data_IF_091833671585
#
_entry.id   IF_091833671585
#
_cell.length_a   1.000
_cell.length_b   1.000
_cell.length_c   1.000
_cell.angle_alpha   90.00
_cell.angle_beta   90.00
_cell.angle_gamma   90.00
#
_symmetry.space_group_name_H-M   'P 1'
#
loop_
_entity.id
_entity.type
_entity.pdbx_description
1 polymer ?
#
# COMPACT_ATOMS: atom_id res chain seq x y z
N UNK A 1 -5.28 -9.50 7.56
CA UNK A 1 -5.36 -11.03 6.43
C UNK A 1 -4.86 -12.41 7.17
N UNK A 2 -6.24 -13.14 7.05
CA UNK A 2 -5.66 -14.45 8.25
C UNK A 2 -4.97 -15.42 7.72
N UNK A 3 -4.76 -15.33 6.26
CA UNK A 3 -3.80 -16.21 6.05
C UNK A 3 -1.77 -15.85 4.93
N UNK A 4 -1.82 -14.47 5.21
CA UNK A 4 -0.81 -13.92 4.84
C UNK A 4 -0.74 -12.48 5.49
N UNK A 5 0.15 -12.09 6.05
CA UNK A 5 0.56 -10.40 6.25
C UNK A 5 0.85 -9.78 4.75
N UNK A 6 0.38 -8.30 5.02
CA UNK A 6 0.51 -7.41 3.81
C UNK A 6 2.20 -7.23 3.38
N UNK A 7 2.94 -7.36 4.47
CA UNK A 7 4.68 -7.47 3.96
C UNK A 7 4.67 -8.16 3.21
N UNK A 8 4.10 -9.95 3.69
CA UNK A 8 4.69 -11.06 2.58
C UNK A 8 3.81 -11.09 1.45
N UNK A 9 2.61 -10.34 1.45
CA UNK A 9 2.25 -10.19 -0.09
C UNK A 9 3.00 -9.19 -0.42
N UNK A 10 3.83 -8.72 -0.46
CA UNK A 10 4.19 -7.34 -1.05
C UNK A 10 5.32 -8.42 -1.28
N UNK A 11 6.35 -8.77 -0.43
CA UNK A 11 7.32 -9.47 -0.97
C UNK A 11 7.06 -10.76 -2.06
N UNK A 12 6.09 -11.35 -1.99
CA UNK A 12 5.37 -12.43 -3.26
C UNK A 12 5.73 -11.13 -4.36
N UNK A 13 4.65 -10.52 -3.79
CA UNK A 13 4.34 -9.64 -5.58
C UNK A 13 5.74 -8.88 -6.34
N UNK A 14 6.86 -9.02 -5.65
CA UNK A 14 7.93 -8.44 -5.80
C UNK A 14 9.09 -9.67 -6.54
N UNK A 15 8.76 -10.60 -5.52
CA UNK A 15 9.55 -11.75 -5.85
C UNK A 15 9.11 -12.23 -7.78
N UNK A 16 7.82 -12.86 -7.57
CA UNK A 16 6.70 -13.11 -8.46
C UNK A 16 6.40 -13.17 -9.52
N UNK A 17 6.21 -11.54 -9.52
CA UNK A 17 5.16 -11.14 -10.35
C UNK A 17 5.88 -9.46 -10.92
N UNK A 18 7.10 -9.05 -10.07
CA UNK A 18 7.42 -8.22 -10.27
C UNK A 18 7.11 -7.41 -11.89
N UNK A 19 7.21 -8.28 -12.95
CA UNK A 19 7.14 -6.96 -14.39
C UNK A 19 5.63 -7.09 -14.76
N UNK A 20 4.72 -8.05 -14.12
CA UNK A 20 3.43 -7.62 -14.07
C UNK A 20 3.09 -6.31 -13.18
N UNK A 21 3.22 -6.48 -12.34
CA UNK A 21 2.64 -5.51 -11.54
C UNK A 21 3.95 -3.99 -11.29
N UNK A 22 4.48 -3.95 -11.74
CA UNK A 22 5.85 -3.08 -11.70
C UNK A 22 4.71 -1.28 -12.19
N UNK A 23 3.87 -1.61 -13.00
CA UNK A 23 2.89 -0.49 -12.79
C UNK A 23 1.87 0.19 -12.01
N UNK A 24 1.64 -1.06 -11.30
CA UNK A 24 0.60 -0.46 -10.15
C UNK A 24 0.85 0.00 -8.73
N UNK A 25 0.24 1.07 -8.56
CA UNK A 25 0.41 1.98 -7.16
C UNK A 25 0.03 1.11 -5.85
N UNK A 26 0.88 0.37 -5.67
CA UNK A 26 0.57 -0.07 -3.66
C UNK A 26 0.77 1.13 -2.89
N UNK A 27 -0.57 0.92 -2.11
CA UNK A 27 -0.90 1.88 -0.91
C UNK A 27 -0.86 0.70 0.43
N UNK A 28 -0.38 1.00 1.20
CA UNK A 28 -0.30 0.22 2.66
C UNK A 28 -1.16 0.53 3.80
N UNK A 29 -2.03 -0.05 3.90
CA UNK A 29 -3.32 0.28 5.17
C UNK A 29 -2.87 -0.42 6.81
N UNK A 30 -2.49 0.53 7.78
CA UNK A 30 -2.07 -0.05 8.95
C UNK A 30 -2.86 0.73 10.12
N UNK A 31 -2.80 0.02 11.13
CA UNK A 31 -3.24 0.42 12.22
C UNK A 31 -2.87 1.57 13.00
N UNK A 32 -3.99 1.80 13.59
CA UNK A 32 -3.54 3.36 14.83
C UNK A 32 -2.63 2.67 15.82
N UNK A 33 -1.67 2.74 16.11
CA UNK A 33 -0.70 2.66 17.24
C UNK A 33 0.48 1.50 16.23
N UNK A 34 0.14 0.95 15.69
CA UNK A 34 1.44 0.12 14.96
C UNK A 34 2.73 0.90 14.87
N UNK A 35 3.86 -0.04 14.93
CA UNK A 35 5.14 0.82 15.09
C UNK A 35 5.24 1.04 13.78
N UNK A 36 5.90 2.67 13.50
CA UNK A 36 6.67 3.01 12.76
C UNK A 36 7.64 2.61 12.52
N UNK A 37 8.60 0.69 11.59
CA UNK A 37 9.46 0.52 11.34
C UNK A 37 9.41 -0.65 11.26
N UNK A 38 9.67 -1.03 10.75
CA UNK A 38 11.63 -1.05 9.95
C UNK A 38 11.39 -2.09 8.00
N UNK A 39 10.04 -2.11 7.91
CA UNK A 39 9.94 -2.49 6.62
C UNK A 39 8.70 -1.12 5.71
N UNK A 40 9.65 0.14 5.29
CA UNK A 40 9.36 0.93 4.11
C UNK A 40 9.36 -0.63 3.07
N UNK A 41 7.86 -0.88 3.09
CA UNK A 41 8.36 -1.99 1.75
C UNK A 41 8.14 -1.27 0.96
N UNK A 42 9.85 -1.78 0.45
CA UNK A 42 10.53 -1.10 -0.64
C UNK A 42 9.97 -0.88 -1.99
N UNK A 43 9.60 0.33 -2.90
CA UNK A 43 8.27 0.58 -3.87
C UNK A 43 6.97 0.58 -3.48
N UNK A 44 6.36 0.61 -1.89
CA UNK A 44 5.35 0.70 -1.58
C UNK A 44 5.32 2.41 -1.29
N UNK A 45 4.12 2.95 -2.39
CA UNK A 45 3.83 4.25 -2.87
C UNK A 45 3.86 5.33 -1.55
N UNK A 46 3.07 4.83 -0.63
CA UNK A 46 2.11 5.52 0.05
C UNK A 46 1.58 4.61 1.60
N UNK A 47 1.29 4.73 3.07
CA UNK A 47 0.87 4.41 4.19
C UNK A 47 0.52 5.22 4.30
N UNK A 48 -1.24 4.66 4.39
CA UNK A 48 -2.43 4.88 5.31
C UNK A 48 -2.96 4.60 6.87
N UNK A 49 -3.51 5.25 7.40
CA UNK A 49 -3.79 4.30 8.54
C UNK A 49 -5.35 4.25 8.99
N UNK A 50 -5.42 3.47 9.47
CA UNK A 50 -6.77 3.01 10.16
C UNK A 50 -7.27 3.48 11.18
N UNK A 51 -8.45 3.87 11.85
CA UNK A 51 -9.25 3.69 10.66
C UNK A 51 -9.55 5.12 9.71
N UNK A 52 -9.31 5.37 8.31
CA UNK A 52 -9.32 6.03 7.52
C UNK A 52 -10.16 6.98 7.59
N UNK A 53 -9.72 8.14 7.01
CA UNK A 53 -11.33 9.12 6.26
C UNK A 53 -11.19 9.42 4.79
N UNK A 54 -12.49 8.77 4.54
CA UNK A 54 -12.78 8.70 3.04
C UNK A 54 -11.87 10.24 2.00
N UNK A 55 -12.12 10.84 2.67
CA UNK A 55 -10.99 11.92 2.12
C UNK A 55 -9.88 12.13 1.88
N UNK A 56 -8.93 11.09 3.05
CA UNK A 56 -7.74 11.01 2.91
C UNK A 56 -7.60 10.08 2.10
N UNK A 57 -8.54 8.67 1.93
CA UNK A 57 -8.74 7.93 1.59
C UNK A 57 -8.24 8.08 -0.59
N UNK A 58 -9.03 9.43 -0.79
CA UNK A 58 -9.28 9.57 -2.38
C UNK A 58 -8.21 10.48 -2.72
N UNK A 59 -7.68 11.14 -1.66
CA UNK A 59 -6.57 12.22 -1.88
C UNK A 59 -5.19 11.36 -2.71
N UNK A 60 -5.41 10.36 -1.52
CA UNK A 60 -4.21 9.37 -1.86
C UNK A 60 -3.71 8.52 -3.12
N UNK A 61 -5.39 7.86 -3.38
CA UNK A 61 -5.71 7.91 -4.74
C UNK A 61 -5.73 8.37 -5.54
N UNK A 62 -5.86 9.70 -5.67
CA UNK A 62 -5.75 10.53 -6.82
C UNK A 62 -3.99 10.93 -7.38
N UNK A 63 -3.83 11.19 -6.10
CA UNK A 63 -2.33 11.44 -6.45
C UNK A 63 -1.56 10.04 -7.47
N UNK A 64 -2.01 8.93 -6.89
CA UNK A 64 -1.57 7.63 -7.71
C UNK A 64 -1.80 7.51 -9.13
N UNK A 65 -3.10 7.61 -8.81
CA UNK A 65 -3.79 7.17 -10.40
C UNK A 65 -4.41 8.26 -11.09
N UNK A 66 -3.96 9.39 -10.69
CA UNK A 66 -4.62 10.50 -10.95
C UNK A 66 -6.17 10.83 -11.31
N UNK A 67 -6.70 11.80 -11.69
CA UNK A 67 -8.21 12.17 -11.34
C UNK A 67 -9.15 11.56 -12.58
N UNK A 68 -9.87 10.82 -12.12
CA UNK A 68 -10.91 10.50 -12.92
C UNK A 68 -11.24 11.75 -14.24
N UNK A 69 -11.44 11.19 -15.56
CA UNK A 69 -12.19 12.31 -16.31
C UNK A 69 -13.54 12.87 -16.84
#
# INVERSE_FOLDING_TARGET
MPRMTGDEFYRVLQKDHADTWARIPIIVATAKGSPKSPSQIPGAVERIQKPMDLDELFRVVEKQCGRPA
#
